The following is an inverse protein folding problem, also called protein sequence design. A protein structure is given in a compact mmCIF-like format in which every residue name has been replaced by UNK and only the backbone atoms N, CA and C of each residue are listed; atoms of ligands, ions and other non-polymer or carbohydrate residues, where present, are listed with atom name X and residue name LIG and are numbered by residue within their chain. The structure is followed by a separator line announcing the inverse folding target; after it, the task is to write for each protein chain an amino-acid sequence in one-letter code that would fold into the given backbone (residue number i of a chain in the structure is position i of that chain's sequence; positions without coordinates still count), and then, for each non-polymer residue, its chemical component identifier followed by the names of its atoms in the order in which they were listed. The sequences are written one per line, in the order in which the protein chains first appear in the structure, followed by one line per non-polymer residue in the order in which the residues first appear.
data_IF_550359718621
#
_entry.id   IF_550359718621
#
_cell.length_a   1.000
_cell.length_b   1.000
_cell.length_c   1.000
_cell.angle_alpha   90.00
_cell.angle_beta   90.00
_cell.angle_gamma   90.00
#
_symmetry.space_group_name_H-M   'P 1'
#
loop_
_entity.id
_entity.type
_entity.pdbx_description
1 polymer ?
#
# COMPACT_ATOMS: atom_id res chain seq x y z
N UNK A 1 -38.69 -2.02 35.99
CA UNK A 1 -38.00 -1.50 34.88
C UNK A 1 -38.67 -1.23 33.84
N UNK A 2 -39.38 0.09 33.61
CA UNK A 2 -40.07 0.40 32.62
C UNK A 2 -39.19 0.71 30.91
N UNK A 3 -40.18 -0.03 29.86
CA UNK A 3 -39.66 0.25 28.79
C UNK A 3 -39.08 1.81 28.33
N UNK A 4 -38.93 2.83 28.97
CA UNK A 4 -38.35 4.27 28.85
C UNK A 4 -37.23 3.73 29.02
N UNK A 5 -37.22 3.24 30.72
CA UNK A 5 -35.36 2.98 31.17
C UNK A 5 -34.53 1.97 30.29
N UNK A 6 -34.98 0.57 29.87
CA UNK A 6 -34.80 -0.07 28.76
C UNK A 6 -34.22 0.26 27.37
N UNK A 7 -35.08 1.37 26.94
CA UNK A 7 -35.28 2.30 25.49
C UNK A 7 -33.31 3.17 25.54
N UNK A 8 -33.72 3.99 27.29
CA UNK A 8 -32.81 5.11 27.35
C UNK A 8 -31.45 4.18 27.46
N UNK A 9 -31.48 3.46 28.24
CA UNK A 9 -30.20 1.84 28.69
C UNK A 9 -29.35 1.50 27.22
N UNK A 10 -30.30 1.20 26.16
CA UNK A 10 -29.94 0.81 24.87
C UNK A 10 -29.09 1.90 23.75
N UNK A 11 -30.27 2.77 24.11
CA UNK A 11 -29.74 4.09 23.48
C UNK A 11 -28.20 4.60 23.73
N UNK A 12 -28.11 4.31 24.86
CA UNK A 12 -26.47 4.87 25.68
C UNK A 12 -25.88 4.00 25.08
N UNK A 13 -26.02 2.97 24.79
CA UNK A 13 -25.04 1.19 24.65
C UNK A 13 -24.26 1.90 23.03
N UNK A 14 -25.55 2.32 22.51
CA UNK A 14 -25.06 2.13 20.77
C UNK A 14 -24.09 3.68 20.41
N UNK A 15 -24.82 4.37 21.59
CA UNK A 15 -23.51 5.63 21.62
C UNK A 15 -22.56 5.59 21.93
N UNK A 16 -22.45 4.79 23.24
CA UNK A 16 -20.53 4.44 23.47
C UNK A 16 -19.99 3.37 22.45
N UNK A 17 -20.59 2.62 21.97
CA UNK A 17 -20.14 1.81 20.74
C UNK A 17 -19.77 2.64 19.24
N UNK A 18 -20.67 3.87 19.18
CA UNK A 18 -20.36 4.59 18.27
C UNK A 18 -18.98 5.50 18.36
N UNK A 19 -18.92 6.41 19.60
CA UNK A 19 -17.73 7.00 19.99
C UNK A 19 -16.37 6.12 20.26
N UNK A 20 -16.79 4.78 20.36
CA UNK A 20 -15.34 3.38 20.58
C UNK A 20 -15.36 3.42 19.18
N UNK A 21 -15.86 3.05 18.12
CA UNK A 21 -15.37 2.81 16.62
C UNK A 21 -15.18 4.46 15.69
N UNK A 22 -15.48 5.82 16.60
CA UNK A 22 -14.90 6.87 15.96
C UNK A 22 -13.39 7.15 16.43
N UNK A 23 -13.29 6.58 17.46
CA UNK A 23 -12.03 6.30 17.88
C UNK A 23 -11.09 5.58 17.38
N UNK A 24 -11.83 4.50 16.86
CA UNK A 24 -10.63 3.39 16.55
C UNK A 24 -10.21 3.66 15.10
N UNK A 25 -11.31 4.68 14.40
CA UNK A 25 -10.93 5.19 13.02
C UNK A 25 -9.74 6.61 13.53
N UNK A 26 -9.82 7.09 14.05
CA UNK A 26 -8.82 8.12 14.43
C UNK A 26 -7.43 7.59 14.32
N UNK A 27 -7.67 6.63 15.37
CA UNK A 27 -6.20 5.48 15.53
C UNK A 27 -5.52 5.11 14.45
N UNK A 28 -6.70 4.50 13.34
CA UNK A 28 -6.25 3.71 12.18
C UNK A 28 -5.23 5.09 11.15
N UNK A 29 -6.44 5.85 11.23
CA UNK A 29 -5.96 7.14 10.28
C UNK A 29 -5.02 7.82 10.32
N UNK A 30 -4.60 7.89 12.00
CA UNK A 30 -3.39 8.46 12.44
C UNK A 30 -1.85 7.58 12.34
N UNK A 31 -2.05 6.34 12.79
CA UNK A 31 -1.26 5.29 11.98
C UNK A 31 -1.10 5.81 10.61
N UNK A 32 -1.73 5.24 9.82
CA UNK A 32 -1.33 5.41 8.69
C UNK A 32 -0.86 7.15 7.91
N UNK A 33 -1.20 7.88 8.49
CA UNK A 33 -0.25 8.91 8.59
C UNK A 33 0.94 9.28 8.48
N UNK A 34 1.08 8.82 9.89
CA UNK A 34 2.58 8.43 10.68
C UNK A 34 3.35 7.49 9.41
N UNK A 35 3.24 6.05 9.20
CA UNK A 35 3.38 5.53 8.00
C UNK A 35 3.67 5.98 6.99
N UNK A 36 2.54 6.96 6.30
CA UNK A 36 2.85 7.15 5.00
C UNK A 36 4.27 8.18 5.01
N UNK A 37 3.99 9.10 5.90
CA UNK A 37 5.26 10.12 6.11
C UNK A 37 6.50 9.39 6.13
N UNK A 38 6.48 8.10 6.72
CA UNK A 38 7.82 7.42 6.55
C UNK A 38 7.92 6.72 5.33
N UNK A 39 6.93 6.05 4.57
CA UNK A 39 7.14 5.25 3.54
C UNK A 39 7.58 6.10 2.55
N UNK A 40 7.13 7.93 2.61
CA UNK A 40 7.17 8.50 1.55
C UNK A 40 9.10 9.17 1.60
N UNK A 41 9.29 9.81 2.54
CA UNK A 41 10.96 9.66 3.41
C UNK A 41 11.68 8.23 2.70
N UNK A 42 11.40 7.23 2.49
CA UNK A 42 12.10 6.36 2.42
C UNK A 42 12.27 5.81 0.95
N UNK A 43 10.99 6.36 0.14
CA UNK A 43 11.03 6.17 -1.11
C UNK A 43 11.93 7.03 -1.95
N UNK A 44 11.94 8.27 -0.92
CA UNK A 44 12.89 9.63 -1.53
C UNK A 44 13.99 9.80 -1.76
N UNK A 45 14.55 8.66 -0.04
CA UNK A 45 16.13 8.33 0.32
C UNK A 45 16.53 7.13 -0.61
N UNK A 46 15.44 6.45 -1.10
CA UNK A 46 15.90 5.18 -2.10
C UNK A 46 15.84 5.52 -3.46
N UNK A 47 15.78 6.67 -3.89
CA UNK A 47 15.36 7.36 -5.33
C UNK A 47 16.68 8.34 -5.42
N UNK A 48 17.14 8.93 -4.43
CA UNK A 48 18.24 9.71 -4.42
C UNK A 48 19.56 9.09 -4.24
N UNK A 49 19.70 7.52 -3.90
CA UNK A 49 20.82 6.38 -4.18
C UNK A 49 20.50 5.95 -5.33
N UNK A 50 19.53 5.66 -5.83
CA UNK A 50 19.04 5.40 -7.48
C UNK A 50 19.80 6.47 -8.33
N UNK A 51 19.52 7.86 -8.20
CA UNK A 51 20.16 8.22 -8.51
C UNK A 51 21.76 8.70 -8.86
N UNK A 52 22.24 8.60 -7.76
CA UNK A 52 23.56 8.45 -7.48
C UNK A 52 24.40 6.89 -8.12
N UNK A 53 23.63 6.31 -8.72
CA UNK A 53 23.79 4.69 -9.41
C UNK A 53 23.43 4.78 -10.48
N UNK A 54 23.41 6.35 -10.89
CA UNK A 54 23.02 6.06 -12.31
C UNK A 54 21.70 6.27 -13.16
N UNK A 55 20.71 6.12 -12.18
CA UNK A 55 19.21 5.70 -13.14
C UNK A 55 18.79 7.17 -12.80
N UNK A 56 18.01 7.21 -14.07
CA UNK A 56 17.11 8.53 -14.16
C UNK A 56 16.19 8.30 -13.67
N UNK A 57 15.69 9.17 -12.28
CA UNK A 57 14.83 8.85 -11.30
C UNK A 57 14.62 10.43 -10.75
N UNK A 58 13.07 10.15 -11.08
CA UNK A 58 12.43 11.66 -10.39
C UNK A 58 11.47 11.22 -9.63
N UNK A 59 11.39 12.58 -8.32
CA UNK A 59 10.89 12.43 -7.18
C UNK A 59 10.17 13.81 -7.68
N UNK A 60 8.59 13.72 -6.84
CA UNK A 60 8.19 15.31 -6.96
C UNK A 60 6.66 14.89 -5.61
N UNK A 61 6.67 15.99 -5.03
CA UNK A 61 5.21 16.05 -3.81
C UNK A 61 4.36 16.97 -3.96
N UNK A 62 3.38 16.76 -4.37
CA UNK A 62 2.19 17.63 -4.47
C UNK A 62 0.96 17.25 -4.38
N UNK A 63 0.22 17.93 -3.40
CA UNK A 63 -1.20 17.84 -2.76
C UNK A 63 -1.67 16.58 -2.07
N UNK A 64 -0.63 16.30 -1.34
CA UNK A 64 -0.12 15.44 -0.68
C UNK A 64 -0.15 13.83 -0.65
N UNK A 65 0.41 13.67 -2.35
CA UNK A 65 0.91 12.60 -3.01
C UNK A 65 2.23 12.53 -3.06
N UNK A 66 3.21 11.68 -3.27
CA UNK A 66 4.83 11.44 -3.77
C UNK A 66 4.79 10.86 -5.01
N UNK A 67 4.79 11.71 -6.19
CA UNK A 67 5.04 11.09 -7.58
C UNK A 67 6.57 10.12 -7.75
N UNK A 68 6.59 9.61 -7.92
CA UNK A 68 8.22 8.97 -8.22
C UNK A 68 8.04 8.53 -9.59
N UNK A 69 8.92 8.79 -10.83
CA UNK A 69 9.09 8.42 -12.16
C UNK A 69 10.78 8.24 -12.15
N UNK A 70 10.40 6.51 -13.06
CA UNK A 70 11.83 6.45 -13.60
C UNK A 70 12.11 6.02 -15.04
N UNK A 71 13.26 6.90 -15.64
CA UNK A 71 13.58 7.05 -16.69
C UNK A 71 14.61 5.37 -17.12
N UNK A 72 14.07 4.20 -18.14
CA UNK A 72 15.43 3.71 -18.18
C UNK A 72 15.89 3.99 -20.09
N UNK A 73 15.17 4.84 -20.53
CA UNK A 73 15.47 5.29 -21.38
C UNK A 73 14.49 6.23 -22.49
N UNK A 74 14.83 7.09 -23.18
CA UNK A 74 14.20 8.58 -23.57
C UNK A 74 12.59 8.15 -23.43
N UNK A 75 12.27 6.73 -24.38
CA UNK A 75 11.02 6.56 -24.80
C UNK A 75 10.43 5.22 -23.60
N UNK A 76 11.47 5.18 -22.63
CA UNK A 76 10.66 3.94 -21.87
C UNK A 76 10.94 4.85 -20.63
N UNK A 77 9.64 5.04 -20.02
CA UNK A 77 9.41 5.65 -18.33
C UNK A 77 8.42 4.54 -17.82
N UNK A 78 8.46 4.62 -16.37
CA UNK A 78 7.40 4.09 -15.26
C UNK A 78 7.33 5.04 -14.38
N UNK A 79 5.90 5.34 -13.35
CA UNK A 79 5.37 6.17 -12.65
C UNK A 79 4.25 5.41 -11.63
N UNK A 80 4.57 5.87 -10.79
CA UNK A 80 3.31 5.87 -9.71
C UNK A 80 3.69 6.99 -8.62
N UNK A 81 2.30 7.27 -8.42
CA UNK A 81 1.60 8.35 -7.61
C UNK A 81 1.09 7.71 -5.99
N UNK A 82 1.87 7.53 -5.04
CA UNK A 82 1.51 7.37 -3.73
C UNK A 82 0.52 8.32 -3.13
N UNK A 83 -0.27 8.38 -2.33
CA UNK A 83 -1.59 8.89 -1.84
C UNK A 83 -1.83 8.34 -0.22
N UNK A 84 -2.03 9.22 0.77
CA UNK A 84 -2.81 9.20 1.66
C UNK A 84 -4.29 9.28 1.32
N UNK A 85 -5.54 8.07 1.39
CA UNK A 85 -6.64 8.65 1.49
C UNK A 85 -7.27 8.86 3.39
N UNK A 86 -7.66 9.84 3.34
CA UNK A 86 -7.89 10.63 4.29
C UNK A 86 -9.59 10.40 4.27
N UNK A 87 -9.84 9.94 5.81
CA UNK A 87 -11.92 10.07 5.70
C UNK A 87 -12.40 8.33 5.41
N UNK A 88 -11.69 7.61 4.84
CA UNK A 88 -11.66 6.00 4.17
C UNK A 88 -11.15 5.52 5.57
N UNK A 89 -11.60 4.99 6.45
CA UNK A 89 -11.00 4.07 7.17
C UNK A 89 -12.62 3.05 6.89
N UNK A 90 -11.95 2.11 6.02
CA UNK A 90 -13.02 1.32 5.70
C UNK A 90 -12.73 0.11 7.02
N UNK A 91 -14.07 -0.50 6.93
CA UNK A 91 -14.47 -1.94 7.30
C UNK A 91 -13.38 -3.05 6.66
N UNK A 92 -12.63 -4.09 7.46
CA UNK A 92 -11.62 -4.72 6.75
C UNK A 92 -12.06 -5.01 5.09
N UNK A 93 -11.06 -4.95 4.23
CA UNK A 93 -10.95 -5.27 2.98
C UNK A 93 -10.36 -6.90 3.13
N UNK A 94 -11.81 -7.44 2.69
CA UNK A 94 -11.73 -8.92 2.51
C UNK A 94 -10.36 -9.46 1.58
N UNK A 95 -10.57 -8.83 1.14
CA UNK A 95 -9.31 -9.25 0.15
C UNK A 95 -7.91 -8.91 0.45
N UNK A 96 -8.02 -8.20 1.19
CA UNK A 96 -6.13 -7.72 2.14
C UNK A 96 -5.59 -8.85 3.34
N UNK A 97 -7.53 -9.65 3.62
CA UNK A 97 -7.54 -10.11 4.61
C UNK A 97 -7.11 -12.20 4.53
N UNK A 98 -7.06 -12.26 3.13
CA UNK A 98 -7.21 -13.71 2.69
C UNK A 98 -5.71 -14.40 3.67
N UNK A 99 -5.64 -14.26 4.48
CA UNK A 99 -5.11 -15.21 6.01
C UNK A 99 -6.36 -15.35 6.37
N UNK A 100 -6.71 -16.78 7.09
CA UNK A 100 -7.54 -16.63 8.28
C UNK A 100 -7.20 -16.82 9.43
N UNK A 101 -7.27 -15.26 9.65
CA UNK A 101 -7.27 -14.47 11.00
C UNK A 101 -8.57 -14.93 11.29
N UNK A 102 -8.58 -16.08 12.71
CA UNK A 102 -9.59 -16.42 13.34
C UNK A 102 -10.28 -14.66 13.55
N UNK A 103 -11.30 -14.46 12.53
CA UNK A 103 -11.38 -12.59 12.62
C UNK A 103 -12.95 -12.34 13.66
N UNK A 104 -12.63 -12.98 14.55
CA UNK A 104 -13.98 -13.17 15.50
C UNK A 104 -13.20 -12.13 16.74
N UNK A 105 -11.92 -12.16 17.01
CA UNK A 105 -11.31 -11.11 18.28
C UNK A 105 -10.78 -10.13 17.64
N UNK A 106 -11.00 -9.63 16.44
CA UNK A 106 -10.30 -8.74 15.58
C UNK A 106 -11.38 -7.85 15.54
N UNK A 107 -12.58 -7.57 15.70
CA UNK A 107 -13.57 -6.20 15.28
C UNK A 107 -13.42 -4.93 15.69
N UNK A 108 -13.01 -5.02 16.73
CA UNK A 108 -12.29 -3.45 17.46
C UNK A 108 -10.79 -2.97 16.02
N UNK A 109 -9.83 -3.97 16.24
CA UNK A 109 -8.77 -3.53 15.03
C UNK A 109 -9.21 -3.77 13.66
N UNK A 110 -10.55 -3.66 12.87
CA UNK A 110 -10.93 -3.60 11.95
C UNK A 110 -10.78 -2.41 10.63
N UNK A 111 -10.66 -1.28 11.46
CA UNK A 111 -10.37 -0.02 10.54
C UNK A 111 -8.86 0.01 10.88
N UNK A 112 -8.58 0.34 9.43
CA UNK A 112 -7.47 0.74 8.79
C UNK A 112 -7.25 1.90 7.87
N UNK A 113 -6.52 2.72 8.17
CA UNK A 113 -5.63 4.07 7.31
C UNK A 113 -5.73 3.17 6.05
N UNK A 114 -5.57 4.31 4.78
CA UNK A 114 -4.89 3.44 3.20
C UNK A 114 -4.06 4.67 2.75
N UNK A 115 -3.10 3.86 2.37
CA UNK A 115 -2.48 4.43 1.29
C UNK A 115 -2.68 3.45 -0.22
N UNK A 116 -2.69 4.63 -1.02
CA UNK A 116 -2.64 3.53 -2.85
C UNK A 116 -2.02 4.17 -3.12
N UNK A 117 -0.96 3.68 -4.06
CA UNK A 117 -0.04 3.75 -5.58
C UNK A 117 -0.85 3.95 -6.45
N UNK A 118 -1.24 4.48 -7.36
CA UNK A 118 -1.05 4.87 -8.72
C UNK A 118 -0.18 4.57 -10.17
N UNK A 119 -0.50 3.67 -10.65
CA UNK A 119 0.68 3.73 -11.85
C UNK A 119 -0.16 4.67 -13.02
N UNK A 120 0.13 4.98 -13.86
CA UNK A 120 -0.32 6.01 -15.17
C UNK A 120 -0.09 4.71 -16.23
N UNK A 121 0.38 3.63 -15.95
CA UNK A 121 -0.15 2.56 -17.26
C UNK A 121 -1.18 1.44 -16.35
N UNK A 122 -1.38 1.68 -14.97
CA UNK A 122 -2.30 0.67 -14.77
C UNK A 122 -3.85 1.08 -14.81
N UNK A 123 -4.04 2.07 -15.14
CA UNK A 123 -5.73 2.95 -15.43
C UNK A 123 -5.95 3.60 -14.54
N UNK A 124 -7.05 3.43 -13.63
CA UNK A 124 -7.80 3.85 -12.71
C UNK A 124 -7.45 3.48 -11.64
N UNK A 125 -7.47 1.81 -11.18
CA UNK A 125 -7.36 1.18 -10.08
C UNK A 125 -6.03 1.18 -9.46
N UNK A 126 -5.99 1.32 -7.98
CA UNK A 126 -4.49 1.40 -7.50
C UNK A 126 -3.73 0.26 -7.90
N UNK A 127 -2.75 0.11 -8.28
CA UNK A 127 -1.94 -0.82 -8.28
C UNK A 127 -1.08 -0.97 -7.12
N UNK A 128 -0.96 -0.63 -6.23
CA UNK A 128 -0.55 -1.04 -4.56
C UNK A 128 -1.47 -0.32 -3.77
N UNK A 129 -1.67 -0.63 -2.96
CA UNK A 129 -2.45 -0.66 -1.55
C UNK A 129 -1.98 -1.30 -0.30
N UNK A 130 -1.81 -0.32 0.49
CA UNK A 130 -1.28 -0.35 1.60
C UNK A 130 -2.65 -0.43 3.03
N UNK A 131 -2.72 -1.16 4.00
CA UNK A 131 -3.71 -0.92 5.05
C UNK A 131 -2.68 -1.14 6.07
N UNK A 132 -2.87 -0.05 7.17
CA UNK A 132 -2.43 0.29 8.26
C UNK A 132 -3.50 0.58 9.11
N UNK A 133 -2.76 -0.40 10.43
CA UNK A 133 -4.09 -0.78 11.51
C UNK A 133 -3.79 0.05 12.66
N UNK A 134 -4.47 0.41 13.46
CA UNK A 134 -4.15 1.41 14.71
C UNK A 134 -2.88 0.44 15.76
N UNK A 135 -3.20 -0.45 15.54
CA UNK A 135 -2.10 -1.00 16.00
C UNK A 135 -0.72 -1.19 15.84
N UNK A 136 -0.28 -0.35 14.80
CA UNK A 136 0.88 0.04 14.05
C UNK A 136 0.80 -0.96 12.87
N UNK A 137 0.26 -2.10 13.09
CA UNK A 137 0.91 -3.21 11.82
C UNK A 137 0.47 -2.27 10.65
N UNK A 138 0.44 -2.60 9.51
CA UNK A 138 0.75 -2.65 8.19
C UNK A 138 0.65 -3.59 7.62
N UNK A 139 -0.27 -3.73 5.94
CA UNK A 139 -0.23 -5.05 5.26
C UNK A 139 0.10 -4.05 3.90
N UNK A 140 0.41 -4.79 3.12
CA UNK A 140 0.48 -4.40 1.40
C UNK A 140 0.21 -5.44 0.42
N UNK A 141 -0.18 -4.92 -0.86
CA UNK A 141 -0.49 -6.09 -1.57
C UNK A 141 -0.53 -5.25 -3.12
N UNK A 142 0.10 -5.48 -3.80
CA UNK A 142 -0.13 -5.03 -5.43
C UNK A 142 1.18 -5.25 -6.88
N UNK A 143 1.17 -3.99 -7.24
CA UNK A 143 2.29 -4.89 -8.65
C UNK A 143 3.61 -4.96 -7.90
N UNK A 144 4.38 -3.79 -7.53
CA UNK A 144 5.41 -3.49 -6.88
C UNK A 144 5.97 -4.73 -5.54
N UNK A 145 5.25 -4.84 -4.37
CA UNK A 145 5.08 -5.86 -3.44
C UNK A 145 3.98 -6.50 -3.87
N UNK A 146 3.98 -7.99 -3.63
CA UNK A 146 2.84 -8.79 -4.06
C UNK A 146 2.05 -8.64 -2.84
N UNK A 147 2.75 -9.29 -1.62
CA UNK A 147 2.30 -9.79 -0.21
C UNK A 147 3.75 -8.75 0.74
N UNK A 148 3.60 -7.87 1.42
CA UNK A 148 4.15 -7.88 2.38
C UNK A 148 3.63 -7.37 4.23
N UNK A 149 4.31 -7.44 4.95
CA UNK A 149 3.86 -7.07 6.48
C UNK A 149 4.71 -5.94 7.19
N UNK A 150 4.83 -5.46 8.32
CA UNK A 150 5.58 -4.41 9.05
C UNK A 150 4.93 -4.03 10.00
N UNK A 151 5.77 -2.87 11.09
CA UNK A 151 5.15 -2.34 12.14
C UNK A 151 5.32 -0.94 11.50
N UNK A 152 4.92 0.53 11.84
CA UNK A 152 4.69 1.27 11.33
C UNK A 152 5.89 1.92 12.52
N UNK A 153 6.37 1.48 13.17
CA UNK A 153 7.71 1.81 13.87
C UNK A 153 8.76 0.57 13.88
N UNK A 154 8.96 0.28 12.47
CA UNK A 154 9.99 -1.28 12.02
C UNK A 154 11.45 -0.09 12.20
N UNK A 155 12.46 -0.19 12.53
CA UNK A 155 13.89 0.61 11.74
C UNK A 155 13.54 0.97 10.61
N UNK A 156 14.06 2.25 10.36
CA UNK A 156 14.15 2.58 8.95
C UNK A 156 15.01 2.25 7.76
N UNK A 157 16.11 1.17 8.01
CA UNK A 157 16.85 0.15 6.99
C UNK A 157 15.81 -0.90 6.62
N UNK A 158 14.73 -1.25 7.49
CA UNK A 158 14.03 -1.97 6.86
C UNK A 158 12.40 -1.95 6.21
N UNK A 159 12.08 -0.45 6.66
CA UNK A 159 11.46 -0.08 5.42
C UNK A 159 12.13 0.86 4.49
N UNK A 160 13.30 1.06 4.08
CA UNK A 160 14.27 1.71 3.03
C UNK A 160 14.28 0.48 2.53
N UNK A 161 14.88 -1.30 2.80
CA UNK A 161 15.38 -2.55 2.45
C UNK A 161 13.77 -2.72 1.55
N UNK A 162 12.38 -2.36 1.76
CA UNK A 162 11.26 -1.89 1.30
C UNK A 162 11.00 -1.27 0.08
N UNK A 163 10.87 0.28 0.81
CA UNK A 163 11.10 1.28 -0.26
C UNK A 163 12.14 0.61 -1.91
N UNK A 164 13.49 0.29 -1.44
CA UNK A 164 14.18 -0.43 -2.37
C UNK A 164 13.45 -1.62 -3.34
N UNK A 165 13.03 -2.19 -2.96
CA UNK A 165 12.14 -3.15 -3.24
C UNK A 165 10.69 -2.62 -4.53
N UNK A 166 10.27 -1.75 -4.44
CA UNK A 166 9.50 -1.19 -5.09
C UNK A 166 9.84 -0.18 -5.73
N UNK A 167 10.66 0.72 -5.92
CA UNK A 167 11.50 0.87 -6.85
C UNK A 167 12.61 0.35 -8.11
N UNK A 168 12.97 -0.62 -7.33
CA UNK A 168 13.99 -1.95 -8.18
C UNK A 168 12.93 -2.21 -9.19
N UNK A 169 11.47 -2.44 -8.64
CA UNK A 169 10.46 -3.31 -9.13
C UNK A 169 9.74 -1.70 -10.62
N UNK A 170 10.40 -0.55 -10.01
CA UNK A 170 9.63 0.15 -11.18
C UNK A 170 10.62 0.57 -11.96
N UNK A 171 12.14 0.44 -11.71
CA UNK A 171 13.21 0.54 -12.50
C UNK A 171 12.86 -1.07 -13.61
N UNK A 172 12.25 -1.67 -12.71
CA UNK A 172 12.55 -3.02 -14.68
C UNK A 172 10.92 -2.82 -14.81
N UNK A 173 10.38 -2.52 -14.45
CA UNK A 173 8.82 -2.18 -15.34
C UNK A 173 8.95 -1.33 -16.20
N UNK A 174 9.66 -0.02 -16.17
CA UNK A 174 10.72 0.81 -17.15
C UNK A 174 11.51 0.15 -18.24
N UNK A 175 12.45 -0.13 -17.90
CA UNK A 175 12.98 -0.89 -18.61
C UNK A 175 12.18 -2.01 -19.82
N UNK A 176 11.44 -2.84 -18.88
CA UNK A 176 10.38 -3.75 -19.54
C UNK A 176 9.79 -2.56 -20.99
N UNK A 177 9.06 -1.37 -20.87
CA UNK A 177 7.89 -0.87 -21.46
C UNK A 177 8.85 -0.54 -22.74
N UNK A 178 10.00 -0.05 -22.41
CA UNK A 178 11.12 0.29 -23.65
C UNK A 178 11.93 -1.03 -24.28
N UNK A 179 11.65 -2.02 -23.79
CA UNK A 179 11.94 -3.60 -24.92
C UNK A 179 13.25 -3.97 -24.29
N UNK A 180 14.18 -2.71 -23.63
CA UNK A 180 15.49 -3.67 -22.71
C UNK A 180 15.05 -4.42 -21.08
N UNK A 181 13.49 -4.61 -21.31
CA UNK A 181 13.38 -5.56 -19.96
C UNK A 181 14.07 -6.54 -19.32
N UNK A 182 14.20 -7.05 -18.31
CA UNK A 182 14.69 -8.16 -17.95
C UNK A 182 13.99 -9.54 -18.31
N UNK A 183 14.41 -10.42 -18.72
CA UNK A 183 13.65 -11.57 -18.91
C UNK A 183 13.62 -12.40 -17.50
N UNK A 184 12.24 -12.40 -17.61
CA UNK A 184 11.76 -13.69 -16.25
C UNK A 184 11.76 -15.03 -16.61
N UNK A 185 12.17 -15.81 -15.98
CA UNK A 185 12.66 -17.32 -16.31
C UNK A 185 12.45 -17.50 -17.63
N UNK A 186 13.04 -16.53 -18.24
CA UNK A 186 13.24 -16.76 -19.54
C UNK A 186 12.39 -16.46 -20.89
N UNK A 187 11.33 -15.56 -20.06
CA UNK A 187 9.95 -14.90 -21.14
C UNK A 187 10.24 -13.42 -20.42
N UNK A 188 10.25 -12.54 -21.65
CA UNK A 188 9.82 -11.19 -21.45
C UNK A 188 8.15 -11.11 -20.59
N UNK A 189 8.41 -10.36 -19.43
CA UNK A 189 6.98 -10.16 -18.73
C UNK A 189 7.17 -8.76 -19.02
N UNK A 190 5.67 -8.12 -19.49
CA UNK A 190 5.14 -7.11 -20.66
C UNK A 190 4.28 -6.56 -19.49
N UNK A 191 4.33 -5.12 -19.79
CA UNK A 191 3.03 -4.43 -18.40
C UNK A 191 1.47 -5.17 -18.97
N UNK A 192 1.41 -5.36 -20.35
CA UNK A 192 0.01 -6.07 -20.80
C UNK A 192 -0.18 -7.23 -20.28
N UNK A 193 0.79 -7.88 -20.02
CA UNK A 193 0.85 -9.59 -19.25
C UNK A 193 0.29 -9.34 -17.71
N UNK A 194 0.83 -8.25 -17.74
CA UNK A 194 0.81 -7.57 -16.12
C UNK A 194 -0.89 -7.10 -15.39
N UNK A 195 -1.42 -6.16 -16.73
CA UNK A 195 -2.61 -5.65 -16.92
C UNK A 195 -3.51 -6.90 -17.15
N UNK A 196 -3.13 -7.91 -17.79
CA UNK A 196 -3.99 -9.03 -18.21
C UNK A 196 -3.97 -10.11 -16.94
N UNK A 197 -3.65 -9.58 -15.60
CA UNK A 197 -3.56 -10.48 -14.42
C UNK A 197 -2.52 -11.82 -14.73
N UNK A 198 -1.79 -11.70 -15.74
CA UNK A 198 -1.15 -13.18 -16.06
C UNK A 198 -0.60 -12.84 -14.75
N UNK A 199 -0.08 -14.40 -14.32
CA UNK A 199 1.38 -14.47 -13.31
C UNK A 199 2.63 -14.42 -13.83
N UNK A 200 3.56 -13.68 -12.93
CA UNK A 200 5.06 -13.76 -13.05
C UNK A 200 5.81 -15.34 -13.25
N UNK A 201 6.14 -15.42 -13.99
CA UNK A 201 6.75 -16.22 -14.57
C UNK A 201 7.43 -17.33 -13.00
N UNK A 202 7.81 -16.79 -12.06
CA UNK A 202 8.56 -16.98 -10.75
C UNK A 202 8.18 -16.65 -9.57
N UNK A 203 6.38 -16.13 -9.74
CA UNK A 203 5.93 -16.29 -8.44
C UNK A 203 5.22 -17.97 -8.13
N UNK A 204 5.88 -18.39 -6.85
CA UNK A 204 5.58 -19.25 -6.90
C UNK A 204 3.70 -19.13 -6.43
N UNK A 205 2.76 -19.53 -6.76
CA UNK A 205 1.83 -19.79 -6.26
C UNK A 205 1.68 -19.98 -5.20
N UNK A 206 1.29 -19.10 -4.01
CA UNK A 206 0.59 -19.47 -2.49
C UNK A 206 -0.64 -19.92 -3.13
N UNK A 207 -0.53 -21.19 -2.48
CA UNK A 207 -1.69 -21.83 -2.47
C UNK A 207 -3.48 -21.38 -1.88
N UNK A 208 -4.20 -21.17 -2.95
CA UNK A 208 -5.29 -20.41 -2.34
C UNK A 208 -6.15 -20.99 -1.47
#
# INVERSE_FOLDING_TARGET
MGFEESALNRLRRYRDEADRSLGFIREAEEAARSFSERLFAGLEYTSALGRQAGFGIETSYASGMLDLRVMAAPDSRAGVSFGLLEGVAAEIDEDLMHEKLSCYSLKPSGYSGRIFGWSEEAGEEPCQTFAVYRDGVWKTKGLFVTKARGRVDDPDEVLNGFCLRILGRLIDLAATIGGAGRRWAGDTYTLSDFLEGKAYPNETRLPR
#
